data_IF_382198388671
#
_entry.id   IF_382198388671
#
_cell.length_a   1.000
_cell.length_b   1.000
_cell.length_c   1.000
_cell.angle_alpha   90.00
_cell.angle_beta   90.00
_cell.angle_gamma   90.00
#
_symmetry.space_group_name_H-M   'P 1'
#
loop_
_entity.id
_entity.type
_entity.pdbx_description
1 polymer ?
2 non-polymer ?
3 water ?
#
# COMPACT_ATOMS: atom_id res chain seq x y z
N UNK A 5 -16.85 15.47 16.30
CA UNK A 5 -16.81 15.21 17.73
C UNK A 5 -16.58 13.73 18.01
N UNK A 6 -16.77 12.90 16.99
CA UNK A 6 -16.49 11.48 17.09
C UNK A 6 -15.06 11.20 16.61
N UNK A 7 -14.46 10.15 17.18
CA UNK A 7 -13.08 9.83 16.85
C UNK A 7 -12.95 9.30 15.42
N UNK A 8 -13.80 8.34 15.05
CA UNK A 8 -13.71 7.77 13.71
C UNK A 8 -14.20 8.73 12.64
N UNK A 9 -14.95 9.76 13.02
CA UNK A 9 -15.32 10.80 12.07
C UNK A 9 -14.12 11.69 11.76
N UNK A 10 -13.40 12.14 12.79
CA UNK A 10 -12.20 12.94 12.57
C UNK A 10 -11.12 12.13 11.88
N UNK A 11 -11.07 10.82 12.12
CA UNK A 11 -10.13 9.97 11.38
C UNK A 11 -10.46 9.96 9.90
N UNK A 12 -11.75 9.97 9.55
CA UNK A 12 -12.12 10.05 8.14
C UNK A 12 -11.71 11.38 7.54
N UNK A 13 -11.82 12.47 8.31
CA UNK A 13 -11.35 13.77 7.84
C UNK A 13 -9.85 13.74 7.56
N UNK A 14 -9.06 13.26 8.52
CA UNK A 14 -7.62 13.20 8.33
C UNK A 14 -7.26 12.30 7.16
N UNK A 15 -7.96 11.17 7.02
CA UNK A 15 -7.66 10.26 5.93
C UNK A 15 -8.07 10.85 4.58
N UNK A 16 -9.15 11.62 4.54
CA UNK A 16 -9.55 12.27 3.29
C UNK A 16 -8.55 13.34 2.88
N UNK A 17 -8.06 14.13 3.84
CA UNK A 17 -7.04 15.13 3.53
C UNK A 17 -5.77 14.48 3.01
N UNK A 18 -5.39 13.34 3.58
CA UNK A 18 -4.22 12.62 3.10
C UNK A 18 -4.44 12.07 1.70
N UNK A 19 -5.63 11.53 1.44
CA UNK A 19 -5.94 11.03 0.10
C UNK A 19 -5.93 12.16 -0.92
N UNK A 20 -6.45 13.32 -0.55
CA UNK A 20 -6.49 14.46 -1.46
C UNK A 20 -5.08 14.89 -1.87
N UNK A 21 -4.16 14.95 -0.90
CA UNK A 21 -2.77 15.27 -1.23
C UNK A 21 -2.13 14.16 -2.06
N UNK A 22 -2.40 12.90 -1.71
CA UNK A 22 -1.86 11.78 -2.46
C UNK A 22 -2.36 11.80 -3.91
N UNK A 23 -3.64 12.13 -4.11
CA UNK A 23 -4.19 12.23 -5.46
C UNK A 23 -3.41 13.23 -6.30
N UNK A 24 -3.10 14.40 -5.73
CA UNK A 24 -2.41 15.44 -6.50
C UNK A 24 -0.97 15.04 -6.82
N UNK A 25 -0.26 14.48 -5.83
CA UNK A 25 1.16 14.21 -6.01
C UNK A 25 1.42 12.91 -6.76
N UNK A 26 0.55 11.92 -6.60
CA UNK A 26 0.69 10.62 -7.26
C UNK A 26 -0.63 10.28 -7.94
N UNK A 27 -0.93 10.93 -9.07
CA UNK A 27 -2.25 10.75 -9.69
C UNK A 27 -2.46 9.39 -10.31
N UNK A 28 -1.39 8.65 -10.62
CA UNK A 28 -1.49 7.34 -11.26
C UNK A 28 -1.17 6.19 -10.32
N UNK A 29 -1.14 6.44 -9.01
CA UNK A 29 -0.82 5.38 -8.05
C UNK A 29 -1.51 5.72 -6.74
N UNK A 30 -2.64 5.08 -6.48
CA UNK A 30 -3.36 5.29 -5.24
C UNK A 30 -2.60 4.68 -4.07
N UNK A 31 -3.03 5.03 -2.86
CA UNK A 31 -2.42 4.46 -1.67
C UNK A 31 -2.57 2.94 -1.58
N UNK A 32 -3.73 2.34 -1.88
CA UNK A 32 -3.78 0.86 -1.91
C UNK A 32 -2.87 0.25 -2.96
N UNK A 33 -2.79 0.85 -4.15
CA UNK A 33 -1.88 0.34 -5.17
C UNK A 33 -0.43 0.45 -4.70
N UNK A 34 -0.09 1.58 -4.08
CA UNK A 34 1.27 1.79 -3.60
C UNK A 34 1.64 0.77 -2.52
N UNK A 35 0.70 0.46 -1.62
CA UNK A 35 0.97 -0.52 -0.57
C UNK A 35 1.19 -1.91 -1.14
N UNK A 36 0.54 -2.23 -2.26
CA UNK A 36 0.71 -3.55 -2.87
C UNK A 36 2.10 -3.68 -3.48
N UNK A 37 2.53 -2.66 -4.24
CA UNK A 37 3.85 -2.69 -4.84
C UNK A 37 4.94 -2.67 -3.77
N UNK A 38 4.70 -1.94 -2.68
CA UNK A 38 5.67 -1.89 -1.59
C UNK A 38 5.82 -3.24 -0.91
N UNK A 39 4.71 -3.96 -0.74
CA UNK A 39 4.77 -5.26 -0.09
C UNK A 39 5.38 -6.32 -1.01
N UNK A 40 5.20 -6.18 -2.32
CA UNK A 40 5.84 -7.10 -3.26
C UNK A 40 7.35 -6.89 -3.27
N UNK A 41 7.79 -5.64 -3.22
CA UNK A 41 9.23 -5.37 -3.19
C UNK A 41 9.86 -5.81 -1.87
N UNK A 42 9.11 -5.71 -0.77
CA UNK A 42 9.62 -6.18 0.52
C UNK A 42 9.77 -7.69 0.57
N UNK A 43 9.06 -8.42 -0.29
CA UNK A 43 9.15 -9.88 -0.34
C UNK A 43 8.87 -10.34 -1.76
N UNK A 44 9.88 -10.28 -2.63
CA UNK A 44 9.69 -10.73 -4.01
C UNK A 44 9.25 -12.19 -4.06
N UNK A 45 8.23 -12.46 -4.87
CA UNK A 45 7.68 -13.80 -4.94
C UNK A 45 6.68 -14.12 -3.86
N UNK A 46 6.20 -13.11 -3.13
CA UNK A 46 5.23 -13.34 -2.07
C UNK A 46 3.98 -13.98 -2.65
N UNK A 47 3.42 -14.94 -1.91
CA UNK A 47 2.18 -15.58 -2.33
C UNK A 47 1.03 -14.59 -2.25
N UNK A 48 0.11 -14.69 -3.22
CA UNK A 48 -0.94 -13.68 -3.36
C UNK A 48 -1.83 -13.59 -2.13
N UNK A 49 -2.08 -14.71 -1.45
CA UNK A 49 -2.94 -14.67 -0.27
C UNK A 49 -2.25 -13.93 0.87
N UNK A 50 -0.96 -14.17 1.07
CA UNK A 50 -0.23 -13.43 2.10
C UNK A 50 -0.13 -11.95 1.76
N UNK A 51 -0.15 -11.61 0.47
CA UNK A 51 -0.12 -10.22 0.05
C UNK A 51 -1.37 -9.46 0.48
N UNK A 52 -2.48 -10.17 0.70
CA UNK A 52 -3.71 -9.51 1.13
C UNK A 52 -3.49 -8.79 2.46
N UNK A 53 -2.94 -9.50 3.44
CA UNK A 53 -2.68 -8.88 4.74
C UNK A 53 -1.50 -7.91 4.67
N UNK A 54 -0.49 -8.23 3.86
CA UNK A 54 0.70 -7.39 3.80
C UNK A 54 0.40 -6.00 3.25
N UNK A 55 -0.58 -5.89 2.36
CA UNK A 55 -0.93 -4.62 1.73
C UNK A 55 -2.26 -4.06 2.21
N UNK A 56 -2.93 -4.75 3.13
CA UNK A 56 -4.21 -4.32 3.70
C UNK A 56 -5.23 -4.11 2.59
N UNK A 57 -5.61 -5.18 1.91
CA UNK A 57 -6.71 -5.14 0.95
C UNK A 57 -7.54 -6.40 1.17
N UNK A 58 -8.29 -6.79 0.15
CA UNK A 58 -9.10 -8.00 0.18
C UNK A 58 -8.72 -8.89 -0.98
N UNK A 59 -9.20 -10.14 -0.92
CA UNK A 59 -8.90 -11.10 -1.97
C UNK A 59 -9.38 -10.61 -3.33
N UNK A 60 -10.58 -10.04 -3.39
CA UNK A 60 -11.13 -9.60 -4.67
C UNK A 60 -10.47 -8.30 -5.14
N UNK A 61 -10.26 -7.36 -4.22
CA UNK A 61 -9.63 -6.10 -4.60
C UNK A 61 -8.19 -6.31 -5.04
N UNK A 62 -7.46 -7.20 -4.37
CA UNK A 62 -6.09 -7.48 -4.78
C UNK A 62 -6.04 -8.14 -6.15
N UNK A 63 -6.96 -9.07 -6.41
CA UNK A 63 -6.97 -9.77 -7.70
C UNK A 63 -7.22 -8.80 -8.85
N UNK A 64 -8.15 -7.86 -8.66
CA UNK A 64 -8.42 -6.88 -9.71
C UNK A 64 -7.25 -5.93 -9.89
N UNK A 65 -6.62 -5.53 -8.78
CA UNK A 65 -5.52 -4.58 -8.86
C UNK A 65 -4.27 -5.22 -9.46
N UNK A 66 -4.00 -6.48 -9.12
CA UNK A 66 -2.84 -7.16 -9.69
C UNK A 66 -3.02 -7.41 -11.18
N UNK A 67 -4.24 -7.74 -11.60
CA UNK A 67 -4.50 -7.95 -13.02
C UNK A 67 -4.24 -6.67 -13.82
N UNK A 68 -4.66 -5.52 -13.29
CA UNK A 68 -4.39 -4.26 -13.99
C UNK A 68 -2.91 -3.92 -13.97
N UNK A 69 -2.21 -4.27 -12.89
CA UNK A 69 -0.79 -3.98 -12.79
C UNK A 69 0.03 -4.78 -13.79
N UNK A 70 -0.34 -6.04 -14.02
CA UNK A 70 0.36 -6.81 -15.04
C UNK A 70 -0.12 -6.49 -16.44
N UNK A 71 -1.31 -5.90 -16.58
CA UNK A 71 -1.73 -5.35 -17.86
C UNK A 71 -0.80 -4.22 -18.29
N UNK A 72 -0.30 -3.44 -17.33
CA UNK A 72 0.60 -2.33 -17.59
C UNK A 72 2.06 -2.72 -17.47
N UNK A 73 2.37 -4.01 -17.36
CA UNK A 73 3.74 -4.46 -17.26
C UNK A 73 4.44 -4.12 -15.97
N UNK A 74 3.70 -3.91 -14.88
CA UNK A 74 4.32 -3.52 -13.61
C UNK A 74 4.59 -4.70 -12.69
N UNK A 75 3.80 -5.78 -12.80
CA UNK A 75 4.02 -6.99 -12.02
C UNK A 75 3.95 -8.19 -12.95
N UNK A 76 4.57 -9.29 -12.51
CA UNK A 76 4.45 -10.58 -13.16
C UNK A 76 4.14 -11.63 -12.10
N UNK A 77 3.51 -12.72 -12.53
CA UNK A 77 3.05 -13.74 -11.59
C UNK A 77 3.40 -15.13 -12.10
N UNK A 78 3.60 -16.05 -11.15
CA UNK A 78 3.80 -17.46 -11.42
C UNK A 78 2.82 -18.27 -10.59
N UNK A 79 2.51 -19.48 -11.06
CA UNK A 79 1.48 -20.31 -10.46
C UNK A 79 2.07 -21.56 -9.82
N UNK A 80 1.46 -21.98 -8.71
CA UNK A 80 1.77 -23.28 -8.13
C UNK A 80 1.36 -24.37 -9.11
N UNK A 81 2.31 -25.25 -9.45
CA UNK A 81 2.01 -26.32 -10.39
C UNK A 81 0.98 -27.30 -9.85
N UNK A 82 0.83 -27.39 -8.53
CA UNK A 82 -0.12 -28.30 -7.92
C UNK A 82 -1.46 -27.65 -7.59
N UNK A 83 -1.52 -26.32 -7.60
CA UNK A 83 -2.75 -25.61 -7.26
C UNK A 83 -2.69 -24.25 -7.96
N UNK A 84 -3.31 -24.16 -9.14
CA UNK A 84 -3.30 -22.93 -9.92
C UNK A 84 -3.96 -21.76 -9.20
N UNK A 85 -4.70 -22.02 -8.12
CA UNK A 85 -5.26 -20.92 -7.33
C UNK A 85 -4.18 -20.16 -6.58
N UNK A 86 -3.07 -20.82 -6.27
CA UNK A 86 -1.96 -20.19 -5.56
C UNK A 86 -1.02 -19.53 -6.56
N UNK A 87 -0.77 -18.24 -6.36
CA UNK A 87 0.05 -17.45 -7.27
C UNK A 87 1.08 -16.66 -6.48
N UNK A 88 2.23 -16.43 -7.11
CA UNK A 88 3.33 -15.67 -6.53
C UNK A 88 3.58 -14.44 -7.37
N UNK A 89 3.92 -13.33 -6.72
CA UNK A 89 3.92 -12.02 -7.35
C UNK A 89 5.32 -11.40 -7.27
N UNK A 90 5.78 -10.86 -8.40
CA UNK A 90 7.01 -10.09 -8.47
C UNK A 90 6.72 -8.74 -9.11
N UNK A 91 7.57 -7.77 -8.82
CA UNK A 91 7.61 -6.53 -9.59
C UNK A 91 8.51 -6.72 -10.80
N UNK A 92 8.08 -6.20 -11.95
CA UNK A 92 8.97 -6.14 -13.09
C UNK A 92 10.00 -5.03 -12.88
N UNK A 93 10.97 -4.96 -13.79
CA UNK A 93 11.94 -3.88 -13.72
C UNK A 93 11.25 -2.53 -13.87
N UNK A 94 10.26 -2.45 -14.76
CA UNK A 94 9.47 -1.23 -14.88
C UNK A 94 8.65 -0.96 -13.62
N UNK A 95 8.18 -2.01 -12.95
CA UNK A 95 7.50 -1.82 -11.69
C UNK A 95 8.43 -1.33 -10.59
N UNK A 96 9.67 -1.82 -10.59
CA UNK A 96 10.66 -1.33 -9.64
C UNK A 96 10.95 0.15 -9.85
N UNK A 97 10.89 0.63 -11.10
CA UNK A 97 11.12 2.04 -11.36
C UNK A 97 9.93 2.89 -10.90
N UNK A 98 8.71 2.42 -11.18
CA UNK A 98 7.52 3.14 -10.75
C UNK A 98 7.49 3.27 -9.23
N UNK A 99 7.83 2.19 -8.52
CA UNK A 99 7.82 2.24 -7.06
C UNK A 99 8.94 3.13 -6.53
N UNK A 100 10.14 3.04 -7.11
CA UNK A 100 11.26 3.82 -6.61
C UNK A 100 11.01 5.32 -6.73
N UNK A 101 10.36 5.74 -7.82
CA UNK A 101 10.04 7.16 -7.98
C UNK A 101 8.94 7.60 -7.03
N UNK A 102 8.05 6.69 -6.64
CA UNK A 102 6.90 7.08 -5.83
C UNK A 102 7.22 7.13 -4.34
N UNK A 103 8.22 6.38 -3.89
CA UNK A 103 8.50 6.31 -2.45
C UNK A 103 8.84 7.67 -1.85
N UNK A 104 9.78 8.46 -2.40
CA UNK A 104 10.01 9.79 -1.82
C UNK A 104 8.80 10.71 -1.93
N UNK A 105 7.94 10.50 -2.92
CA UNK A 105 6.72 11.29 -3.02
C UNK A 105 5.75 10.91 -1.90
N UNK A 106 5.46 9.61 -1.78
CA UNK A 106 4.57 9.15 -0.73
C UNK A 106 5.09 9.48 0.66
N UNK A 107 6.41 9.39 0.85
CA UNK A 107 7.00 9.78 2.13
C UNK A 107 6.73 11.24 2.45
N UNK A 108 6.85 12.12 1.45
CA UNK A 108 6.61 13.54 1.70
C UNK A 108 5.14 13.82 2.00
N UNK A 109 4.22 13.06 1.40
CA UNK A 109 2.81 13.25 1.72
C UNK A 109 2.52 12.79 3.14
N UNK A 110 3.03 11.61 3.52
CA UNK A 110 2.90 11.16 4.90
C UNK A 110 3.54 12.16 5.87
N UNK A 111 4.66 12.77 5.46
CA UNK A 111 5.38 13.68 6.34
C UNK A 111 4.62 14.98 6.57
N UNK A 112 3.80 15.41 5.60
CA UNK A 112 3.03 16.64 5.77
C UNK A 112 2.13 16.57 7.00
N UNK A 113 1.61 15.39 7.32
CA UNK A 113 0.75 15.21 8.48
C UNK A 113 1.52 14.72 9.70
N UNK A 114 2.35 13.69 9.54
CA UNK A 114 3.12 13.18 10.66
C UNK A 114 4.13 14.20 11.17
N UNK A 115 4.67 15.03 10.27
CA UNK A 115 5.63 16.05 10.67
C UNK A 115 5.06 17.10 11.59
N UNK A 116 3.74 17.17 11.70
CA UNK A 116 3.10 18.05 12.67
C UNK A 116 3.16 17.48 14.09
N UNK A 117 3.59 16.23 14.25
CA UNK A 117 3.76 15.60 15.54
C UNK A 117 5.24 15.47 15.88
N UNK A 118 5.56 15.59 17.16
CA UNK A 118 6.91 15.31 17.60
C UNK A 118 7.18 13.81 17.55
N UNK A 119 8.46 13.44 17.73
CA UNK A 119 8.81 12.03 17.74
C UNK A 119 8.02 11.27 18.79
N UNK A 120 7.92 11.82 20.00
CA UNK A 120 7.17 11.16 21.07
C UNK A 120 5.69 11.07 20.74
N UNK A 121 5.13 12.13 20.14
CA UNK A 121 3.73 12.09 19.74
C UNK A 121 3.49 11.05 18.65
N UNK A 122 4.43 10.93 17.71
CA UNK A 122 4.30 9.92 16.66
C UNK A 122 4.33 8.51 17.25
N UNK A 123 5.30 8.24 18.13
CA UNK A 123 5.38 6.93 18.76
C UNK A 123 4.13 6.63 19.58
N UNK A 124 3.59 7.65 20.25
CA UNK A 124 2.39 7.46 21.06
C UNK A 124 1.17 7.25 20.18
N UNK A 125 1.07 8.00 19.07
CA UNK A 125 -0.06 7.83 18.16
C UNK A 125 -0.10 6.41 17.62
N UNK A 126 1.06 5.82 17.33
CA UNK A 126 1.08 4.45 16.82
C UNK A 126 0.81 3.43 17.92
N UNK A 127 1.14 3.75 19.17
CA UNK A 127 0.80 2.85 20.27
C UNK A 127 -0.71 2.80 20.49
N UNK A 128 -1.39 3.94 20.34
CA UNK A 128 -2.84 3.97 20.53
C UNK A 128 -3.56 3.24 19.41
N UNK A 129 -3.12 3.42 18.17
CA UNK A 129 -3.71 2.71 17.04
C UNK A 129 -3.52 1.20 17.21
N UNK A 130 -2.33 0.78 17.63
CA UNK A 130 -2.09 -0.64 17.87
C UNK A 130 -2.96 -1.17 19.00
N UNK A 131 -3.26 -0.33 19.99
CA UNK A 131 -4.08 -0.76 21.12
C UNK A 131 -5.52 -0.99 20.71
N UNK A 132 -6.03 -0.20 19.77
CA UNK A 132 -7.41 -0.32 19.31
C UNK A 132 -7.63 -1.49 18.37
N UNK A 133 -6.58 -2.07 17.81
CA UNK A 133 -6.73 -3.11 16.81
C UNK A 133 -7.03 -4.46 17.46
N UNK A 134 -7.60 -5.36 16.66
CA UNK A 134 -7.89 -6.72 17.09
C UNK A 134 -6.60 -7.51 17.27
X LIG B 1 5.72 19.34 18.50
X LIG B 1 6.55 19.92 17.49
X LIG B 1 5.75 20.21 19.76
X LIG B 1 4.87 19.64 20.73
#
# INVERSE_FOLDING_TARGET
MALRNKAFHQLRQLFQQHTARWQHELPDLTKPQYAVMRAIADKPGIEQVALIEAAVSTKATLAEMLARMENRGLVRREHDAADKRRRFVWLTAEGEKVLAAAIPIGDSVDEEFLGRLSAEEQELFMQLVRKMMNTLEHHHHHH
EDO C1 O1 C2 O2
#
